data_IF_255599373012
#
_entry.id   IF_255599373012
#
_cell.length_a   1.000
_cell.length_b   1.000
_cell.length_c   1.000
_cell.angle_alpha   90.00
_cell.angle_beta   90.00
_cell.angle_gamma   90.00
#
_symmetry.space_group_name_H-M   'P 1'
#
loop_
_entity.id
_entity.type
_entity.pdbx_description
1 polymer ?
#
# COMPACT_ATOMS: atom_id res chain seq x y z
N UNK A 1 18.19 3.14 -11.36
CA UNK A 1 18.09 2.64 -9.93
C UNK A 1 17.00 2.12 -9.64
N UNK A 2 15.65 2.84 -9.92
CA UNK A 2 13.82 2.69 -9.30
C UNK A 2 14.31 1.58 -10.15
N UNK A 3 14.32 1.17 -11.35
CA UNK A 3 13.75 -0.08 -12.00
C UNK A 3 14.47 -0.98 -11.42
N UNK A 4 15.75 -1.73 -10.78
CA UNK A 4 16.32 -2.12 -10.24
C UNK A 4 15.37 -3.14 -8.81
N UNK A 5 15.21 -1.86 -8.25
CA UNK A 5 14.58 -2.10 -7.47
C UNK A 5 13.56 -2.37 -6.86
N UNK A 6 12.51 -2.40 -8.55
CA UNK A 6 11.49 -2.40 -9.05
C UNK A 6 11.35 -4.07 -9.32
N UNK A 7 12.16 -4.28 -9.94
CA UNK A 7 12.68 -5.71 -10.28
C UNK A 7 13.28 -6.64 -9.22
N UNK A 8 13.39 -6.40 -8.22
CA UNK A 8 13.86 -6.77 -6.66
C UNK A 8 12.59 -7.23 -5.87
N UNK A 9 11.77 -6.41 -5.76
CA UNK A 9 10.08 -6.58 -5.04
C UNK A 9 9.31 -7.76 -5.89
N UNK A 10 9.30 -7.53 -7.50
CA UNK A 10 8.84 -8.28 -8.11
C UNK A 10 9.48 -9.90 -7.99
N UNK A 11 10.35 -9.70 -8.06
CA UNK A 11 10.91 -11.12 -7.39
C UNK A 11 11.00 -11.77 -6.41
N UNK A 12 11.10 -10.96 -5.20
CA UNK A 12 10.83 -11.36 -3.98
C UNK A 12 8.56 -11.81 -3.63
N UNK A 13 8.02 -11.22 -4.55
CA UNK A 13 6.65 -11.58 -4.60
C UNK A 13 6.70 -13.16 -5.52
N UNK A 14 8.09 -13.45 -6.05
CA UNK A 14 7.71 -14.57 -7.21
C UNK A 14 6.82 -14.38 -8.62
N UNK A 15 6.68 -12.41 -8.91
CA UNK A 15 5.94 -12.37 -9.69
C UNK A 15 6.08 -12.38 -11.04
N UNK A 16 5.67 -12.94 -11.86
CA UNK A 16 6.16 -12.78 -13.22
C UNK A 16 5.83 -11.32 -14.57
N UNK A 17 6.39 -11.00 -15.05
CA UNK A 17 6.76 -10.04 -16.21
C UNK A 17 5.12 -10.20 -17.24
N UNK A 18 4.86 -11.48 -17.01
CA UNK A 18 3.31 -11.82 -17.53
C UNK A 18 1.78 -11.35 -16.67
N UNK A 19 2.38 -11.49 -15.74
CA UNK A 19 1.34 -11.09 -14.63
C UNK A 19 1.12 -9.70 -14.22
N UNK A 20 2.15 -8.67 -13.71
CA UNK A 20 2.03 -7.60 -14.21
C UNK A 20 1.27 -7.08 -15.60
N UNK A 21 1.95 -7.49 -17.07
CA UNK A 21 1.90 -7.19 -17.84
C UNK A 21 0.23 -7.29 -18.41
N UNK A 22 -0.37 -8.13 -18.13
CA UNK A 22 -1.43 -8.73 -18.29
C UNK A 22 -2.70 -7.68 -17.04
N UNK A 23 -2.27 -7.38 -15.70
CA UNK A 23 -3.18 -6.88 -15.45
C UNK A 23 -3.20 -5.46 -15.54
N UNK A 24 -2.01 -4.63 -16.12
CA UNK A 24 -1.61 -3.07 -16.17
C UNK A 24 -2.33 -2.32 -17.63
N UNK A 25 -2.52 -3.63 -18.26
CA UNK A 25 -2.51 -3.26 -19.89
C UNK A 25 -0.77 -3.09 -20.96
N UNK A 26 0.35 -3.58 -20.02
CA UNK A 26 1.79 -3.06 -20.42
C UNK A 26 1.94 -4.01 -21.47
N UNK A 27 3.08 -4.24 -22.64
CA UNK A 27 4.03 -5.55 -22.43
C UNK A 27 5.24 -5.31 -21.76
N UNK A 28 4.92 -6.36 -21.98
CA UNK A 28 6.21 -7.47 -21.02
C UNK A 28 7.59 -6.85 -21.15
N UNK A 29 8.25 -6.98 -22.13
CA UNK A 29 9.09 -5.84 -22.95
C UNK A 29 9.22 -4.49 -22.08
N UNK A 30 8.44 -3.89 -22.09
CA UNK A 30 8.17 -2.31 -21.36
C UNK A 30 8.80 -2.59 -20.13
N UNK A 31 7.64 -2.92 -19.70
CA UNK A 31 8.21 -3.70 -18.19
C UNK A 31 9.47 -4.14 -17.73
N UNK A 32 9.95 -5.03 -18.48
CA UNK A 32 11.65 -5.45 -18.35
C UNK A 32 12.81 -4.24 -18.90
N UNK A 33 12.30 -3.53 -19.94
CA UNK A 33 13.35 -2.01 -20.05
C UNK A 33 13.24 -1.82 -19.16
N UNK A 34 12.38 -1.21 -18.55
CA UNK A 34 11.83 -0.51 -17.04
C UNK A 34 12.68 -1.07 -15.96
N UNK A 35 12.59 -2.37 -15.33
CA UNK A 35 13.21 -2.95 -14.33
C UNK A 35 14.98 -3.17 -14.86
N UNK A 36 15.16 -3.49 -15.84
CA UNK A 36 16.89 -2.88 -16.65
C UNK A 36 17.35 -1.80 -16.66
N UNK A 37 16.71 -0.45 -16.04
CA UNK A 37 17.27 0.38 -16.22
C UNK A 37 17.38 1.22 -17.86
N UNK A 38 16.60 0.16 -19.15
CA UNK A 38 16.91 0.87 -20.29
C UNK A 38 16.03 2.20 -20.79
N UNK A 39 14.77 1.97 -20.12
CA UNK A 39 13.40 2.73 -20.03
C UNK A 39 12.97 3.44 -18.97
N UNK A 40 12.42 4.67 -18.80
CA UNK A 40 12.15 4.87 -17.38
C UNK A 40 10.80 5.21 -17.75
N UNK A 41 10.01 4.86 -16.88
CA UNK A 41 8.64 4.77 -16.68
C UNK A 41 7.82 6.00 -16.54
N UNK A 42 6.78 6.32 -17.25
CA UNK A 42 5.59 6.95 -17.10
C UNK A 42 4.88 7.35 -15.61
N UNK A 43 4.67 8.19 -14.77
CA UNK A 43 4.22 7.80 -13.99
C UNK A 43 2.80 7.42 -13.61
N UNK A 44 1.71 7.38 -14.46
CA UNK A 44 0.47 6.33 -14.20
C UNK A 44 0.97 5.10 -14.78
N UNK A 45 1.91 4.49 -15.59
CA UNK A 45 2.33 2.89 -15.43
C UNK A 45 3.31 2.61 -14.69
N UNK A 46 4.28 3.73 -14.00
CA UNK A 46 4.93 3.37 -12.74
C UNK A 46 4.08 2.81 -11.51
N UNK A 47 2.94 4.31 -11.12
CA UNK A 47 1.94 3.81 -10.02
C UNK A 47 1.05 2.83 -10.47
N UNK A 48 0.69 2.50 -11.86
CA UNK A 48 -0.33 0.96 -11.98
C UNK A 48 0.73 -0.44 -11.30
N UNK A 49 1.96 -0.22 -11.42
CA UNK A 49 2.76 -1.67 -11.05
C UNK A 49 3.03 -1.62 -9.13
N UNK A 50 3.11 -0.56 -8.79
CA UNK A 50 3.45 -0.60 -7.86
C UNK A 50 1.78 -0.57 -6.93
N UNK A 51 1.02 -0.31 -7.37
CA UNK A 51 -0.49 -0.68 -6.80
C UNK A 51 -0.83 -2.01 -6.89
N UNK A 52 -0.22 -3.00 -8.18
CA UNK A 52 -0.79 -3.96 -8.50
C UNK A 52 0.39 -4.73 -7.64
N UNK A 53 1.64 -4.63 -7.46
CA UNK A 53 2.71 -5.68 -6.50
C UNK A 53 2.30 -5.30 -4.83
N UNK A 54 1.98 -4.14 -4.62
CA UNK A 54 1.03 -3.73 -3.32
C UNK A 54 -0.05 -4.54 -2.68
N UNK A 55 -0.56 -5.00 -3.62
CA UNK A 55 -2.14 -5.22 -3.65
C UNK A 55 -2.05 -7.14 -3.49
N UNK A 56 -1.09 -7.76 -4.07
CA UNK A 56 -0.37 -9.18 -4.14
C UNK A 56 0.72 -9.11 -2.80
N UNK A 57 0.91 -8.02 -2.10
CA UNK A 57 1.85 -8.24 -0.93
C UNK A 57 1.16 -8.77 0.04
N UNK A 58 1.67 -9.70 0.98
CA UNK A 58 1.20 -10.65 1.88
C UNK A 58 1.60 -10.01 3.33
N UNK A 59 0.88 -10.40 4.47
CA UNK A 59 1.19 -9.92 5.50
C UNK A 59 2.39 -10.81 6.08
N UNK A 60 3.87 -10.91 6.74
CA UNK A 60 4.70 -11.36 6.54
C UNK A 60 5.64 -10.27 7.75
N UNK A 61 6.68 -11.32 8.47
CA UNK A 61 7.62 -10.81 9.24
C UNK A 61 8.09 -9.44 9.09
N UNK A 62 7.60 -8.59 7.98
CA UNK A 62 8.11 -6.83 8.29
C UNK A 62 6.96 -6.53 8.83
N UNK A 63 5.86 -6.77 8.39
CA UNK A 63 4.65 -5.95 8.99
C UNK A 63 3.36 -7.07 10.00
N UNK A 64 3.74 -8.50 10.19
CA UNK A 64 2.91 -8.78 10.65
C UNK A 64 2.45 -8.57 12.62
N UNK A 65 3.33 -7.75 13.33
CA UNK A 65 3.12 -7.14 14.05
C UNK A 65 2.05 -5.72 14.26
N UNK A 66 2.05 -5.28 13.17
CA UNK A 66 1.27 -4.17 13.29
C UNK A 66 -0.11 -4.52 12.67
N UNK A 67 -0.71 -5.86 12.10
CA UNK A 67 -1.71 -6.34 11.69
C UNK A 67 -2.18 -7.54 12.26
N UNK A 68 -1.77 -8.12 13.14
CA UNK A 68 -1.98 -9.40 14.21
C UNK A 68 -1.92 -9.03 14.98
N UNK A 69 -2.95 -8.37 15.53
CA UNK A 69 -3.05 -7.60 16.87
C UNK A 69 -4.00 -8.44 18.04
N UNK A 70 -3.85 -8.40 18.88
CA UNK A 70 -4.50 -9.23 20.27
C UNK A 70 -6.16 -8.30 19.66
N UNK A 71 -6.57 -7.62 19.48
CA UNK A 71 -7.61 -6.36 19.27
C UNK A 71 -8.58 -7.54 18.33
N UNK A 72 -8.08 -7.50 17.19
CA UNK A 72 -8.20 -8.27 16.11
C UNK A 72 -8.33 -9.72 15.73
N UNK A 73 -7.26 -10.40 16.48
CA UNK A 73 -7.41 -12.03 17.22
C UNK A 73 -9.06 -12.52 18.05
N UNK A 74 -9.04 -11.56 18.78
CA UNK A 74 -10.60 -11.18 19.50
C UNK A 74 -11.92 -11.31 18.90
N UNK A 75 -11.87 -10.74 17.79
CA UNK A 75 -12.32 -10.12 16.44
C UNK A 75 -12.96 -11.34 15.41
N UNK A 76 -11.58 -11.94 15.02
CA UNK A 76 -11.96 -12.66 14.20
C UNK A 76 -12.46 -14.24 15.01
N UNK A 77 -11.67 -14.59 15.79
CA UNK A 77 -11.51 -15.87 16.63
C UNK A 77 -13.64 -16.03 16.96
N UNK A 78 -14.22 -15.26 16.92
CA UNK A 78 -15.74 -15.98 17.23
C UNK A 78 -16.41 -16.24 16.25
N UNK A 79 -15.66 -15.62 15.00
CA UNK A 79 -16.30 -16.10 13.84
C UNK A 79 -15.95 -17.43 13.06
N UNK A 80 -15.05 -18.01 13.69
CA UNK A 80 -14.52 -19.36 13.80
C UNK A 80 -16.07 -20.30 13.80
N UNK A 81 -15.92 -21.55 12.63
CA UNK A 81 -16.92 -22.46 12.83
C UNK A 81 -16.50 -23.81 13.12
N UNK A 82 -17.00 -24.86 13.60
CA UNK A 82 -16.65 -26.06 13.63
C UNK A 82 -17.85 -26.84 12.73
N UNK A 83 -17.36 -27.62 11.77
CA UNK A 83 -17.86 -28.79 11.06
C UNK A 83 -17.37 -29.98 11.06
N UNK A 84 -18.26 -31.06 10.89
CA UNK A 84 -18.11 -32.49 10.66
C UNK A 84 -17.35 -32.94 9.75
N UNK A 85 -16.00 -33.14 9.53
CA UNK A 85 -15.33 -33.84 8.75
C UNK A 85 -16.16 -34.81 7.77
N UNK A 86 -16.05 -34.40 6.22
CA UNK A 86 -16.94 -35.28 5.18
C UNK A 86 -15.33 -35.95 4.81
N UNK A 87 -14.40 -35.96 4.75
CA UNK A 87 -12.89 -37.07 4.47
C UNK A 87 -13.24 -38.46 5.10
N UNK A 88 -13.15 -39.30 4.17
CA UNK A 88 -13.13 -40.29 4.99
C UNK A 88 -11.88 -41.02 5.70
N UNK A 89 -11.06 -40.65 5.47
CA UNK A 89 -9.99 -40.55 6.46
C UNK A 89 -9.77 -39.99 7.78
N UNK A 90 -10.99 -39.15 8.23
CA UNK A 90 -11.13 -38.73 9.06
C UNK A 90 -12.24 -38.32 10.02
N UNK A 91 -12.96 -40.15 9.44
CA UNK A 91 -14.58 -39.79 9.88
C UNK A 91 -14.79 -40.01 11.24
N UNK A 92 -15.49 -38.80 11.56
CA UNK A 92 -16.08 -39.00 13.25
C UNK A 92 -15.25 -37.57 14.19
N UNK A 93 -14.11 -36.84 13.09
CA UNK A 93 -13.64 -35.49 13.65
C UNK A 93 -14.19 -34.67 13.04
N UNK A 94 -14.12 -33.41 13.76
CA UNK A 94 -14.81 -32.01 13.68
C UNK A 94 -13.70 -30.87 12.86
N UNK A 95 -13.79 -30.34 11.93
CA UNK A 95 -13.03 -29.44 11.09
C UNK A 95 -13.00 -28.16 11.85
N UNK A 96 -12.29 -27.37 12.67
CA UNK A 96 -12.32 -25.70 13.18
C UNK A 96 -11.92 -25.37 12.41
N UNK A 97 -12.69 -24.24 11.43
CA UNK A 97 -12.69 -23.09 10.28
C UNK A 97 -12.63 -22.11 10.94
N UNK A 98 -11.56 -21.05 9.85
CA UNK A 98 -11.44 -19.76 10.01
C UNK A 98 -12.42 -19.20 9.05
N UNK A 99 -12.65 -18.07 9.61
CA UNK A 99 -13.78 -17.18 8.97
C UNK A 99 -13.82 -17.01 7.26
N UNK A 100 -12.19 -16.81 6.53
CA UNK A 100 -11.89 -16.88 5.28
C UNK A 100 -11.87 -18.08 4.91
N UNK A 101 -12.24 -19.51 5.43
CA UNK A 101 -12.71 -20.61 5.03
C UNK A 101 -11.13 -21.76 5.02
N UNK A 102 -10.58 -21.45 5.95
CA UNK A 102 -9.35 -22.36 6.10
C UNK A 102 -9.65 -23.08 6.81
N UNK A 103 -9.14 -24.44 6.72
CA UNK A 103 -9.23 -24.91 7.92
C UNK A 103 -8.32 -25.09 9.44
N UNK A 104 -8.23 -24.84 10.42
CA UNK A 104 -7.01 -24.42 11.60
C UNK A 104 -6.94 -25.33 12.06
N UNK A 105 -7.87 -26.92 12.20
CA UNK A 105 -7.47 -27.86 13.37
C UNK A 105 -8.01 -28.59 12.62
N UNK A 106 -7.80 -29.85 12.59
CA UNK A 106 -8.94 -31.22 13.13
C UNK A 106 -9.20 -31.67 14.23
N UNK A 107 -9.97 -31.92 14.74
CA UNK A 107 -10.25 -32.15 16.64
C UNK A 107 -11.04 -33.54 16.39
N UNK A 108 -10.76 -34.20 17.80
CA UNK A 108 -11.38 -35.11 17.97
C UNK A 108 -13.20 -34.98 18.18
N UNK A 109 -13.82 -36.02 18.84
CA UNK A 109 -15.42 -35.39 19.81
C UNK A 109 -15.28 -34.77 21.12
N UNK A 110 -13.47 -35.53 21.78
CA UNK A 110 -13.14 -34.96 23.14
C UNK A 110 -12.87 -33.54 22.90
N UNK A 111 -11.73 -33.44 21.78
CA UNK A 111 -11.29 -31.96 21.89
C UNK A 111 -12.03 -30.54 21.45
N UNK A 112 -12.95 -31.30 21.00
CA UNK A 112 -14.20 -30.11 20.54
C UNK A 112 -14.54 -29.29 21.76
N UNK A 113 -14.17 -30.20 22.86
CA UNK A 113 -15.23 -29.51 24.45
C UNK A 113 -14.43 -29.17 25.05
N UNK A 114 -12.96 -29.11 24.91
CA UNK A 114 -11.70 -28.19 24.98
C UNK A 114 -11.74 -26.60 25.02
N UNK A 115 -12.28 -25.88 25.63
CA UNK A 115 -12.30 -24.35 25.34
C UNK A 115 -10.89 -23.65 24.84
N UNK A 116 -9.92 -24.68 26.26
CA UNK A 116 -8.24 -23.86 26.35
C UNK A 116 -8.10 -24.11 24.91
N UNK A 117 -7.80 -25.47 24.55
CA UNK A 117 -6.94 -26.26 23.30
C UNK A 117 -7.64 -25.49 22.20
N UNK A 118 -8.73 -25.25 22.12
CA UNK A 118 -9.27 -24.58 20.96
C UNK A 118 -9.29 -23.05 20.84
N UNK A 119 -8.96 -22.53 21.70
CA UNK A 119 -8.01 -20.65 21.75
C UNK A 119 -6.93 -20.90 21.13
N UNK A 120 -6.34 -21.89 22.37
CA UNK A 120 -4.44 -21.85 21.91
C UNK A 120 -4.45 -22.19 19.94
N UNK A 121 -5.09 -23.10 19.50
CA UNK A 121 -5.32 -23.65 18.26
C UNK A 121 -5.72 -22.82 17.55
N UNK A 122 -6.57 -21.38 17.64
CA UNK A 122 -7.08 -20.13 17.14
C UNK A 122 -5.67 -19.03 17.10
N UNK A 123 -5.71 -19.18 18.12
CA UNK A 123 -4.38 -18.39 18.90
C UNK A 123 -2.81 -18.73 17.46
N UNK A 124 -2.52 -19.62 18.03
CA UNK A 124 -1.41 -20.84 17.11
C UNK A 124 -1.57 -20.36 15.60
N UNK A 125 -2.70 -20.20 14.98
CA UNK A 125 -3.06 -20.29 13.58
C UNK A 125 -3.10 -18.63 12.91
N UNK A 126 -3.67 -18.07 14.26
CA UNK A 126 -3.94 -15.98 14.04
C UNK A 126 -2.59 -15.31 13.86
N UNK A 127 -1.87 -16.18 14.95
CA UNK A 127 -0.73 -15.30 14.89
C UNK A 127 0.96 -15.80 14.55
N UNK A 128 1.11 -17.20 14.24
CA UNK A 128 1.85 -17.67 13.21
C UNK A 128 2.04 -18.43 12.15
N UNK A 129 0.66 -19.09 11.99
CA UNK A 129 0.51 -19.49 10.53
C UNK A 129 0.09 -19.11 9.55
N UNK A 130 -0.63 -17.86 10.19
CA UNK A 130 -1.99 -16.76 9.19
C UNK A 130 -1.46 -16.20 8.60
N UNK A 131 0.36 -16.10 7.91
CA UNK A 131 0.67 -15.37 7.55
C UNK A 131 1.74 -16.20 6.62
N UNK A 132 1.73 -17.12 6.68
CA UNK A 132 2.86 -17.59 5.80
C UNK A 132 2.40 -18.41 4.66
N UNK A 133 2.87 -18.67 3.17
CA UNK A 133 3.02 -19.18 2.07
C UNK A 133 2.47 -20.29 2.24
N UNK A 134 2.57 -21.00 3.08
CA UNK A 134 1.92 -22.32 2.85
C UNK A 134 1.51 -22.60 5.19
N UNK A 135 -0.09 -22.42 5.13
CA UNK A 135 -0.50 -22.59 6.36
C UNK A 135 -1.02 -23.90 6.12
N UNK A 136 0.18 -25.15 5.88
CA UNK A 136 -0.29 -26.42 6.27
C UNK A 136 1.29 -27.45 5.99
N UNK A 137 1.18 -28.06 7.70
CA UNK A 137 1.87 -28.89 8.20
C UNK A 137 1.23 -30.11 7.05
N UNK A 138 2.09 -30.71 5.86
CA UNK A 138 1.18 -31.21 5.07
C UNK A 138 1.97 -31.28 3.90
N UNK A 139 2.99 -32.29 3.20
CA UNK A 139 3.44 -32.23 2.04
C UNK A 139 2.39 -32.50 0.89
N UNK A 140 2.41 -31.42 0.59
CA UNK A 140 1.96 -31.77 -1.09
C UNK A 140 2.67 -30.40 -2.07
N UNK A 141 3.77 -30.97 -2.44
CA UNK A 141 4.30 -30.73 -3.46
C UNK A 141 3.44 -29.92 -4.92
N UNK A 142 2.95 -29.38 -4.88
CA UNK A 142 2.42 -28.55 -6.01
C UNK A 142 1.21 -27.73 -5.84
N UNK A 143 1.43 -26.04 -5.36
CA UNK A 143 1.14 -24.96 -6.23
C UNK A 143 1.05 -23.96 -5.74
N UNK A 144 1.36 -22.68 -7.06
CA UNK A 144 1.56 -21.49 -6.62
C UNK A 144 1.25 -20.92 -4.96
N UNK A 145 2.41 -21.00 -4.20
CA UNK A 145 2.49 -20.48 -2.82
C UNK A 145 1.03 -19.64 -2.98
N UNK A 146 -0.18 -19.98 -2.63
CA UNK A 146 -0.99 -18.75 -1.68
C UNK A 146 -0.92 -18.75 -0.01
N UNK A 147 -0.46 -17.49 0.01
CA UNK A 147 -0.43 -17.20 1.35
C UNK A 147 -2.22 -17.34 1.36
N UNK A 148 -1.96 -17.55 2.77
CA UNK A 148 -3.71 -17.82 3.69
C UNK A 148 -3.58 -16.40 4.01
N UNK A 149 -4.78 -15.28 3.98
CA UNK A 149 -4.82 -13.96 3.80
C UNK A 149 -6.07 -13.95 5.34
N UNK A 150 -5.83 -13.84 5.97
CA UNK A 150 -6.33 -13.98 7.39
C UNK A 150 -7.13 -12.59 7.38
N UNK A 151 -6.59 -11.69 6.60
CA UNK A 151 -7.19 -10.07 6.26
C UNK A 151 -8.30 -10.13 5.12
N UNK A 152 -8.39 -11.19 4.25
CA UNK A 152 -9.90 -11.05 3.75
C UNK A 152 -11.08 -11.15 4.11
N UNK A 153 -10.76 -12.17 5.11
CA UNK A 153 -11.66 -12.35 6.49
C UNK A 153 -12.01 -11.40 6.97
N UNK A 154 -11.63 -10.22 7.29
CA UNK A 154 -11.65 -8.51 8.30
C UNK A 154 -11.68 -7.47 7.32
N UNK A 155 -12.64 -7.06 7.17
CA UNK A 155 -13.12 -5.62 6.38
C UNK A 155 -12.30 -4.73 6.32
N UNK A 156 -11.38 -4.60 5.40
CA UNK A 156 -10.92 -3.43 5.03
C UNK A 156 -9.62 -3.44 5.57
N UNK A 157 -8.67 -4.71 5.91
CA UNK A 157 -7.90 -5.09 6.58
C UNK A 157 -6.63 -5.17 4.97
N UNK A 158 -7.34 -5.73 3.93
CA UNK A 158 -6.33 -5.89 2.68
C UNK A 158 -6.13 -4.54 1.96
N UNK A 159 -6.97 -3.36 2.35
CA UNK A 159 -6.76 -2.16 2.13
C UNK A 159 -5.56 -1.34 2.83
N UNK A 160 -5.55 -1.81 4.12
CA UNK A 160 -4.29 -1.61 5.04
C UNK A 160 -3.68 -1.95 5.01
N UNK A 161 -2.81 -3.16 4.42
CA UNK A 161 -2.59 -4.11 4.43
C UNK A 161 -1.44 -3.35 2.89
N UNK A 162 -2.37 -3.58 1.84
CA UNK A 162 -1.69 -2.96 0.41
C UNK A 162 -1.60 -1.43 0.74
N UNK A 163 -2.10 -0.58 1.57
CA UNK A 163 -1.23 0.88 1.78
C UNK A 163 0.11 1.20 2.48
N UNK A 164 0.09 -0.17 3.67
CA UNK A 164 1.43 -0.28 4.36
C UNK A 164 2.71 -0.92 3.23
N UNK A 165 1.94 -1.68 2.46
CA UNK A 165 3.29 -2.41 1.20
C UNK A 165 3.61 -1.10 0.22
N UNK A 166 2.98 -0.10 -0.17
CA UNK A 166 2.66 0.60 -1.41
C UNK A 166 4.16 2.05 -0.50
N UNK A 167 3.69 2.47 1.10
CA UNK A 167 4.57 3.18 1.56
C UNK A 167 5.85 2.72 1.75
N UNK A 168 5.78 1.10 1.99
CA UNK A 168 7.31 0.31 2.15
C UNK A 168 8.37 0.46 1.37
N UNK A 169 7.34 -0.08 0.35
CA UNK A 169 7.91 0.02 -1.15
C UNK A 169 8.46 1.89 -1.38
N UNK A 170 8.18 2.49 -1.52
CA UNK A 170 8.72 3.73 -1.71
C UNK A 170 9.49 4.39 -0.84
N UNK A 171 9.32 4.19 0.48
CA UNK A 171 10.47 4.11 1.36
C UNK A 171 11.82 3.60 1.18
N UNK A 172 11.52 2.46 0.26
CA UNK A 172 12.59 1.48 0.34
C UNK A 172 13.18 1.79 -1.18
N UNK A 173 12.74 2.66 -2.57
CA UNK A 173 13.54 2.91 -2.98
C UNK A 173 13.71 4.29 -2.94
N UNK A 174 13.33 4.68 -2.17
CA UNK A 174 13.93 6.43 -1.50
C UNK A 174 15.17 5.91 -1.06
N UNK A 175 15.20 5.36 0.14
CA UNK A 175 16.65 4.30 0.77
C UNK A 175 17.44 4.24 -0.80
N UNK A 176 17.61 3.44 -1.39
CA UNK A 176 18.11 2.94 -2.22
C UNK A 176 18.80 4.24 -2.77
N UNK A 177 18.16 5.46 -3.47
CA UNK A 177 18.64 6.35 -4.60
C UNK A 177 19.25 6.75 -3.48
N UNK A 178 19.12 7.57 -1.94
CA UNK A 178 19.77 8.53 -1.14
C UNK A 178 21.07 7.66 -0.74
N UNK A 179 21.51 6.38 -0.58
CA UNK A 179 22.48 5.51 -0.36
C UNK A 179 23.40 4.91 -1.36
N UNK A 180 23.22 5.57 -2.47
CA UNK A 180 23.62 5.04 -4.07
C UNK A 180 24.90 6.67 -3.72
N UNK A 181 25.97 6.19 -4.79
CA UNK A 181 26.86 7.15 -5.25
C UNK A 181 26.61 7.58 -6.02
N UNK A 182 25.03 7.28 -6.96
CA UNK A 182 25.14 7.37 -8.33
C UNK A 182 24.29 8.82 -8.71
N UNK A 183 24.68 9.76 -9.35
CA UNK A 183 23.94 11.23 -9.82
C UNK A 183 22.62 10.60 -10.67
N UNK A 184 21.54 10.40 -10.36
CA UNK A 184 20.41 10.66 -11.07
C UNK A 184 20.04 11.27 -12.14
N UNK A 185 19.78 10.88 -13.08
CA UNK A 185 19.82 11.52 -14.68
C UNK A 185 18.46 11.93 -14.47
N UNK A 186 18.08 13.57 -15.45
CA UNK A 186 17.01 13.95 -15.49
C UNK A 186 15.71 13.44 -15.06
N UNK A 187 15.40 12.30 -15.77
CA UNK A 187 14.12 11.88 -16.29
C UNK A 187 13.69 10.86 -14.65
N UNK A 188 15.19 10.11 -14.65
CA UNK A 188 14.87 9.72 -13.02
C UNK A 188 14.36 10.52 -12.16
N UNK A 189 15.32 11.42 -12.35
CA UNK A 189 15.28 12.64 -10.93
C UNK A 189 13.39 12.80 -10.36
N UNK A 190 12.76 12.96 -11.57
CA UNK A 190 11.50 13.53 -11.94
C UNK A 190 10.77 11.90 -11.47
N UNK A 191 11.27 10.83 -11.61
CA UNK A 191 10.31 9.68 -11.29
C UNK A 191 10.35 9.42 -9.73
N UNK A 192 11.67 9.67 -9.28
CA UNK A 192 12.24 9.92 -7.78
C UNK A 192 10.94 11.19 -6.91
N UNK A 193 10.98 12.25 -7.65
CA UNK A 193 10.80 13.18 -6.78
C UNK A 193 9.10 12.70 -7.08
N UNK A 194 8.24 12.18 -7.94
CA UNK A 194 6.97 11.42 -7.94
C UNK A 194 6.71 10.59 -6.77
N UNK A 195 7.99 9.66 -6.36
CA UNK A 195 8.15 8.96 -5.53
C UNK A 195 8.10 9.54 -4.39
N UNK A 196 8.75 10.22 -3.69
CA UNK A 196 8.76 10.61 -2.98
C UNK A 196 7.51 11.79 -2.29
N UNK A 197 6.56 12.20 -3.14
CA UNK A 197 5.61 13.20 -3.25
C UNK A 197 4.57 12.15 -2.77
N UNK A 198 4.29 11.19 -2.93
CA UNK A 198 3.48 10.02 -3.01
C UNK A 198 3.77 9.26 -1.50
N UNK A 199 5.06 9.02 -1.46
CA UNK A 199 5.49 8.95 -0.09
C UNK A 199 4.79 9.87 1.35
N UNK A 200 5.17 11.13 0.86
CA UNK A 200 4.87 12.22 1.79
C UNK A 200 3.01 12.41 1.88
N UNK A 201 2.13 11.64 0.38
CA UNK A 201 1.16 11.67 0.60
C UNK A 201 0.96 10.52 1.36
N UNK A 202 0.58 9.24 1.52
CA UNK A 202 0.60 8.03 2.34
C UNK A 202 1.12 8.60 3.95
N UNK A 203 1.98 9.11 4.19
CA UNK A 203 2.60 9.20 6.00
C UNK A 203 1.59 10.82 6.20
N UNK A 204 0.92 11.42 5.44
CA UNK A 204 -0.28 12.46 6.03
C UNK A 204 -1.59 11.54 6.65
N UNK A 205 -2.04 10.55 6.25
CA UNK A 205 -3.08 9.51 6.73
C UNK A 205 -3.85 10.35 7.70
N UNK A 206 -4.84 11.62 7.10
CA UNK A 206 -5.92 11.50 7.44
C UNK A 206 -5.67 12.40 6.80
N UNK A 207 -6.73 12.62 4.87
CA UNK A 207 -7.75 13.20 5.21
C UNK A 207 -8.61 12.58 3.40
N UNK A 208 -9.64 12.16 3.39
CA UNK A 208 -10.24 11.71 1.98
C UNK A 208 -10.09 13.49 0.98
N UNK A 209 -10.10 13.28 -0.12
CA UNK A 209 -9.56 14.27 -0.86
C UNK A 209 -7.95 15.09 -1.18
N UNK A 210 -7.62 14.96 -2.50
CA UNK A 210 -6.16 15.06 -3.07
C UNK A 210 -5.81 16.76 -2.23
N UNK A 211 -5.19 16.56 -1.54
CA UNK A 211 -4.69 17.72 -1.15
C UNK A 211 -2.96 18.13 -1.22
N UNK A 212 -2.63 18.73 -2.48
CA UNK A 212 -1.76 19.51 -2.26
C UNK A 212 -0.89 20.39 -1.15
N UNK A 213 -0.14 19.67 -0.26
CA UNK A 213 0.42 20.31 0.70
C UNK A 213 1.85 20.76 0.66
N UNK A 214 1.96 22.37 0.81
CA UNK A 214 3.42 22.54 0.02
C UNK A 214 4.09 22.65 2.10
N UNK A 215 3.95 21.41 2.42
CA UNK A 215 4.58 21.70 4.18
C UNK A 215 5.85 20.97 4.16
N UNK A 216 6.67 20.83 3.05
CA UNK A 216 7.90 20.07 3.11
C UNK A 216 9.20 20.91 2.70
N UNK A 217 10.10 21.98 3.51
CA UNK A 217 10.94 22.52 3.33
C UNK A 217 11.27 22.98 1.91
N UNK A 218 11.12 24.58 1.88
CA UNK A 218 11.40 25.63 1.60
C UNK A 218 12.42 25.50 1.89
N UNK A 219 13.40 25.14 1.03
CA UNK A 219 15.39 25.43 1.94
C UNK A 219 15.35 26.56 1.82
N UNK A 220 16.69 26.98 2.86
CA UNK A 220 16.62 28.68 3.22
C UNK A 220 17.47 29.10 1.91
N UNK A 221 17.88 28.13 1.36
CA UNK A 221 19.30 28.84 0.18
C UNK A 221 18.62 28.24 -1.30
N UNK A 222 17.11 28.26 -1.53
CA UNK A 222 16.50 28.11 -2.41
C UNK A 222 15.75 29.23 -2.77
N UNK A 223 15.75 29.75 -3.93
CA UNK A 223 14.29 30.81 -4.46
C UNK A 223 13.60 30.06 -5.35
N UNK A 224 11.72 30.24 -4.75
CA UNK A 224 10.99 30.21 -5.13
C UNK A 224 10.04 30.66 -5.70
N UNK A 225 9.80 30.79 -6.64
CA UNK A 225 9.02 31.45 -7.14
C UNK A 225 7.27 30.96 -7.18
N UNK A 226 5.99 31.32 -6.72
CA UNK A 226 5.37 31.07 -6.90
C UNK A 226 4.31 32.14 -7.47
N UNK A 227 3.40 31.90 -8.44
CA UNK A 227 2.67 32.68 -9.46
C UNK A 227 1.26 32.84 -8.77
N UNK A 228 0.93 33.55 -8.16
CA UNK A 228 0.08 34.19 -7.35
C UNK A 228 -1.47 34.19 -8.22
N UNK A 229 -1.14 34.50 -9.72
CA UNK A 229 -2.26 34.58 -10.61
C UNK A 229 -2.86 32.79 -10.77
N UNK A 230 -2.17 32.06 -10.65
CA UNK A 230 -2.86 30.77 -10.42
C UNK A 230 -3.98 30.26 -9.88
N UNK A 231 -3.58 31.28 -8.51
CA UNK A 231 -5.36 31.36 -7.07
C UNK A 231 -6.15 31.64 -7.75
N UNK A 232 -6.19 32.19 -8.92
CA UNK A 232 -7.69 32.82 -9.45
C UNK A 232 -8.37 31.16 -10.23
N UNK A 233 -7.69 30.04 -10.68
CA UNK A 233 -8.10 29.54 -11.30
C UNK A 233 -9.38 28.66 -10.40
N UNK A 234 -10.70 28.75 -11.01
CA UNK A 234 -11.98 27.59 -10.61
C UNK A 234 -11.93 26.23 -10.11
N UNK A 235 -10.40 25.45 -10.20
CA UNK A 235 -10.16 24.55 -10.06
C UNK A 235 -9.44 23.99 -8.59
N UNK A 236 -8.93 25.28 -8.24
CA UNK A 236 -7.79 25.23 -6.91
C UNK A 236 -8.92 25.32 -5.68
N UNK A 237 -8.77 23.99 -4.76
CA UNK A 237 -9.16 24.10 -3.35
C UNK A 237 -8.01 24.77 -2.15
N UNK A 238 -7.81 25.96 -1.77
CA UNK A 238 -7.60 26.49 -0.71
C UNK A 238 -7.64 26.54 0.14
N UNK A 239 -6.58 26.30 1.25
CA UNK A 239 -6.56 26.08 3.20
C UNK A 239 -5.81 26.97 3.54
N UNK A 240 -6.65 27.56 5.10
CA UNK A 240 -6.00 28.32 5.74
C UNK A 240 -6.00 27.84 7.29
N UNK A 241 -5.35 27.81 7.41
CA UNK A 241 -4.31 26.71 8.87
C UNK A 241 -5.65 25.25 9.08
N UNK A 242 -5.49 24.53 7.59
CA UNK A 242 -6.00 23.33 7.58
C UNK A 242 -7.36 23.01 6.81
N UNK A 243 -7.86 24.16 7.35
CA UNK A 243 -9.53 24.23 6.65
C UNK A 243 -9.31 25.13 5.56
N UNK A 244 -10.60 24.67 5.31
CA UNK A 244 -11.10 25.28 3.25
C UNK A 244 -11.66 26.73 3.26
N UNK A 245 -10.71 27.84 2.50
CA UNK A 245 -11.46 28.71 2.82
C UNK A 245 -12.43 28.93 2.36
N UNK A 246 -13.65 30.09 2.94
CA UNK A 246 -14.78 30.00 3.03
C UNK A 246 -15.14 30.79 1.25
N UNK A 247 -16.00 30.67 0.60
CA UNK A 247 -16.80 31.81 -0.12
C UNK A 247 -16.23 33.11 -0.19
N UNK A 248 -16.95 33.69 1.21
CA UNK A 248 -16.07 35.37 1.57
C UNK A 248 -14.75 35.11 1.39
N UNK A 249 -13.74 34.25 1.97
CA UNK A 249 -12.50 34.31 2.06
C UNK A 249 -11.28 34.36 0.86
N UNK A 250 -12.23 33.56 0.29
CA UNK A 250 -11.82 32.85 -1.33
C UNK A 250 -12.12 34.18 -2.39
N UNK A 251 -12.98 34.79 -2.18
CA UNK A 251 -13.36 36.61 -2.79
C UNK A 251 -12.23 37.45 -2.49
N UNK A 252 -12.39 37.90 -1.33
CA UNK A 252 -11.41 38.45 -0.60
C UNK A 252 -10.20 38.13 -1.14
N UNK A 253 -9.57 36.78 -0.99
CA UNK A 253 -8.12 36.48 -1.85
C UNK A 253 -8.01 36.78 -2.98
N UNK A 254 -9.05 36.69 -4.08
CA UNK A 254 -9.49 36.89 -5.06
C UNK A 254 -9.26 38.73 -5.49
N UNK A 255 -9.44 39.51 -4.75
CA UNK A 255 -10.06 40.78 -4.70
C UNK A 255 -8.43 41.21 -4.56
N UNK A 256 -7.51 40.82 -3.77
CA UNK A 256 -6.06 40.99 -3.06
C UNK A 256 -5.46 41.00 -4.24
N UNK A 257 -5.23 39.71 -5.13
CA UNK A 257 -4.37 39.29 -5.94
C UNK A 257 -4.74 40.23 -7.28
N UNK A 258 -6.01 40.30 -7.16
CA UNK A 258 -6.17 41.10 -8.56
C UNK A 258 -5.78 42.56 -8.58
N UNK A 259 -5.82 43.25 -6.94
CA UNK A 259 -5.58 44.71 -6.83
C UNK A 259 -4.01 44.50 -7.08
N UNK A 260 -3.39 44.00 -6.62
CA UNK A 260 -2.23 43.60 -6.79
C UNK A 260 -1.49 43.51 -8.22
N UNK A 261 -1.86 42.79 -8.95
CA UNK A 261 -1.89 42.70 -10.29
C UNK A 261 -2.24 43.78 -11.20
N UNK A 262 -3.31 44.56 -10.53
CA UNK A 262 -3.85 45.87 -11.71
C UNK A 262 -2.46 46.84 -11.02
N UNK A 263 -1.99 47.22 -9.81
CA UNK A 263 -1.18 48.17 -9.32
C UNK A 263 -0.14 47.80 -9.91
N UNK A 264 0.92 46.50 -9.89
CA UNK A 264 1.34 46.24 -11.03
C UNK A 264 1.79 47.03 -12.74
N UNK A 265 0.67 46.59 -13.38
CA UNK A 265 -0.21 46.72 -14.61
C UNK A 265 0.44 48.11 -14.49
N UNK A 266 -0.08 49.42 -13.24
CA UNK A 266 0.07 51.01 -13.11
C UNK A 266 1.96 51.15 -13.48
N UNK A 267 2.59 50.24 -12.53
CA UNK A 267 4.03 51.03 -12.41
C UNK A 267 4.87 50.67 -13.66
N UNK A 268 4.08 49.70 -14.51
CA UNK A 268 4.76 49.19 -15.51
C UNK A 268 4.59 50.22 -16.40
N UNK A 269 3.57 51.12 -16.74
CA UNK A 269 3.05 52.47 -17.95
C UNK A 269 4.06 53.60 -17.13
#
# INVERSE_FOLDING_TARGET
MIGKKLKNIRNELSISLSQISKEIDVSRSYISDVENEKKISSYPVFIKVIDFLSKVSPINEKNKDLFLTEKLYNEWKENCQFNLSDDSNFEGYYELWAPDGFIITMLSDTDKEDEQLIDEKKRDFFFQKSFLPDGRDGDYKNTNERYIPIYQAIDGMDYQVQQWWKMHYFQDMVLSVLDSNETLGDKEARLFAIIQNELASLNSGSRQGEFLSFTHSISPNKEYSLDLSSLLSSNMKLTLRGSYLSDEEHTFLKTVVEGMIARRKELDK
#
